data_IF_011279417554
#
_entry.id   IF_011279417554
#
_cell.length_a   1.000
_cell.length_b   1.000
_cell.length_c   1.000
_cell.angle_alpha   90.00
_cell.angle_beta   90.00
_cell.angle_gamma   90.00
#
_symmetry.space_group_name_H-M   'P 1'
#
loop_
_entity.id
_entity.type
_entity.pdbx_description
1 polymer ?
#
# COMPACT_ATOMS: atom_id res chain seq x y z
N UNK A 1 -15.84 -24.78 -0.29
CA UNK A 1 -15.36 -24.49 -1.59
C UNK A 1 -14.42 -24.36 -1.30
N UNK A 2 -13.83 -24.83 -2.37
CA UNK A 2 -12.33 -25.35 -3.08
C UNK A 2 -11.91 -24.12 -3.59
N UNK A 3 -10.88 -23.02 -2.84
CA UNK A 3 -10.32 -21.88 -3.82
C UNK A 3 -9.68 -22.18 -4.74
N UNK A 4 -10.35 -21.95 -6.48
CA UNK A 4 -10.05 -21.95 -7.67
C UNK A 4 -8.67 -22.13 -7.69
N UNK A 5 -8.00 -20.81 -6.93
CA UNK A 5 -6.40 -20.35 -7.48
C UNK A 5 -5.48 -21.23 -6.75
N UNK A 6 -6.02 -21.73 -5.50
CA UNK A 6 -5.25 -22.77 -4.97
C UNK A 6 -5.03 -24.48 -5.99
N UNK A 7 -6.00 -24.92 -6.45
CA UNK A 7 -6.22 -25.48 -7.04
C UNK A 7 -5.60 -25.60 -8.73
N UNK A 8 -5.54 -24.33 -9.26
CA UNK A 8 -4.72 -23.99 -10.26
C UNK A 8 -3.15 -23.79 -9.90
N UNK A 9 -2.84 -23.19 -9.24
CA UNK A 9 -1.43 -23.05 -8.54
C UNK A 9 -0.92 -24.98 -8.27
N UNK A 10 -1.51 -25.99 -7.48
CA UNK A 10 -1.30 -26.87 -7.91
C UNK A 10 -0.96 -27.40 -8.97
N UNK A 11 -1.73 -27.54 -10.11
CA UNK A 11 -1.38 -27.45 -11.46
C UNK A 11 -0.35 -27.42 -11.94
N UNK A 12 -0.06 -26.00 -12.05
CA UNK A 12 0.77 -24.96 -11.96
C UNK A 12 2.17 -25.65 -11.71
N UNK A 13 2.49 -25.66 -10.44
CA UNK A 13 3.15 -26.61 -9.82
C UNK A 13 3.48 -27.79 -10.54
N UNK A 14 3.05 -28.98 -10.93
CA UNK A 14 2.90 -30.18 -10.74
C UNK A 14 3.79 -29.79 -12.79
N UNK A 15 3.30 -29.15 -13.41
CA UNK A 15 3.94 -28.68 -14.69
C UNK A 15 5.20 -28.35 -14.46
N UNK A 16 6.01 -27.71 -13.36
CA UNK A 16 7.13 -27.39 -12.83
C UNK A 16 7.89 -27.93 -12.81
N UNK A 17 7.55 -29.57 -12.03
CA UNK A 17 8.38 -30.54 -11.60
C UNK A 17 8.86 -31.61 -12.51
N UNK A 18 10.43 -31.05 -12.50
CA UNK A 18 10.94 -32.13 -13.58
C UNK A 18 10.59 -33.64 -13.29
N UNK A 19 10.41 -34.05 -12.01
CA UNK A 19 10.00 -35.49 -11.86
C UNK A 19 8.70 -35.78 -12.09
N UNK A 20 7.65 -35.49 -12.86
CA UNK A 20 6.12 -35.56 -12.95
C UNK A 20 6.43 -36.46 -14.59
N UNK A 21 4.78 -37.17 -14.42
CA UNK A 21 5.32 -37.67 -16.41
C UNK A 21 4.32 -36.95 -17.10
N UNK A 22 5.09 -37.01 -18.43
CA UNK A 22 4.23 -36.09 -19.61
C UNK A 22 2.87 -36.29 -19.69
N UNK A 23 2.36 -37.48 -19.39
CA UNK A 23 0.63 -37.60 -18.99
C UNK A 23 -0.13 -36.67 -17.93
N UNK A 24 0.65 -36.45 -16.84
CA UNK A 24 0.07 -35.85 -15.82
C UNK A 24 0.32 -34.64 -16.05
N UNK A 25 1.57 -33.63 -16.32
CA UNK A 25 1.49 -32.52 -17.15
C UNK A 25 0.48 -31.90 -18.55
N UNK A 26 0.10 -33.27 -19.25
CA UNK A 26 -0.91 -32.93 -20.27
C UNK A 26 -2.14 -33.02 -19.34
N UNK A 27 -2.57 -33.37 -17.83
CA UNK A 27 -3.90 -33.64 -17.90
C UNK A 27 -3.69 -32.35 -16.63
N UNK A 28 -2.72 -31.45 -16.62
CA UNK A 28 -2.74 -30.48 -15.42
C UNK A 28 -3.19 -29.17 -16.51
N UNK A 29 -2.44 -29.29 -17.89
CA UNK A 29 -2.70 -28.41 -18.74
C UNK A 29 -4.57 -28.21 -18.57
N UNK A 30 -4.83 -29.18 -19.32
CA UNK A 30 -6.14 -29.39 -19.51
C UNK A 30 -7.50 -28.84 -18.58
N UNK A 31 -6.82 -29.26 -17.15
CA UNK A 31 -7.37 -28.80 -15.71
C UNK A 31 -7.37 -26.71 -15.89
N UNK A 32 -6.15 -26.37 -16.05
CA UNK A 32 -6.20 -25.21 -16.04
C UNK A 32 -6.47 -24.26 -16.92
N UNK A 33 -6.57 -25.33 -18.64
CA UNK A 33 -7.34 -24.53 -19.83
C UNK A 33 -8.79 -24.87 -19.22
N UNK A 34 -9.27 -25.37 -19.23
CA UNK A 34 -10.90 -25.70 -18.86
C UNK A 34 -11.49 -24.81 -17.79
N UNK A 35 -10.26 -24.66 -16.79
CA UNK A 35 -10.58 -23.58 -15.06
C UNK A 35 -10.58 -22.19 -15.40
N UNK A 36 -9.48 -21.91 -16.24
CA UNK A 36 -8.83 -20.52 -16.56
C UNK A 36 -9.99 -20.05 -18.19
N UNK A 37 -10.31 -20.64 -19.22
CA UNK A 37 -11.16 -20.36 -20.32
C UNK A 37 -12.45 -20.04 -20.06
N UNK A 38 -12.92 -20.21 -18.51
CA UNK A 38 -13.96 -19.53 -18.31
C UNK A 38 -13.87 -18.28 -17.28
N UNK A 39 -12.77 -18.00 -17.37
CA UNK A 39 -12.48 -16.80 -16.38
C UNK A 39 -10.73 -15.77 -16.56
N UNK A 40 -10.53 -15.87 -17.65
CA UNK A 40 -9.46 -14.89 -17.77
C UNK A 40 -9.20 -14.65 -19.43
N UNK A 41 -9.22 -13.50 -20.06
CA UNK A 41 -8.30 -12.15 -19.59
C UNK A 41 -7.93 -11.40 -18.33
N UNK A 42 -7.09 -12.28 -17.47
CA UNK A 42 -6.43 -12.35 -16.65
C UNK A 42 -5.04 -12.46 -16.76
N UNK A 43 -4.29 -11.88 -17.11
CA UNK A 43 -2.82 -11.66 -17.10
C UNK A 43 -2.10 -12.66 -15.85
N UNK A 44 -1.37 -13.90 -16.63
CA UNK A 44 -0.85 -14.83 -15.88
C UNK A 44 0.53 -14.41 -16.26
N UNK A 45 0.72 -13.57 -16.22
CA UNK A 45 2.55 -12.90 -16.70
C UNK A 45 2.98 -11.59 -16.33
N UNK A 46 2.18 -11.27 -15.34
CA UNK A 46 3.27 -9.85 -14.39
C UNK A 46 2.16 -9.97 -13.13
N UNK A 47 3.36 -9.38 -11.97
CA UNK A 47 2.82 -9.03 -10.99
C UNK A 47 2.52 -7.31 -10.67
N UNK A 48 1.68 -7.44 -11.62
CA UNK A 48 0.48 -6.45 -11.91
C UNK A 48 -0.16 -6.14 -10.28
N UNK A 49 0.75 -5.92 -9.56
CA UNK A 49 -0.07 -5.23 -8.14
C UNK A 49 -1.29 -4.32 -8.35
N UNK A 50 -2.68 -5.08 -8.62
CA UNK A 50 -3.29 -4.00 -8.49
C UNK A 50 -3.29 -2.72 -7.47
N UNK A 51 -3.48 -1.65 -7.60
CA UNK A 51 -2.99 -0.34 -7.10
C UNK A 51 -4.19 0.29 -6.55
N UNK A 52 -5.32 -0.39 -6.74
CA UNK A 52 -7.10 -0.16 -6.52
C UNK A 52 -6.72 -0.25 -4.76
N UNK A 53 -6.18 -0.70 -4.33
CA UNK A 53 -6.17 -0.78 -2.68
C UNK A 53 -5.23 -0.75 -1.88
N UNK A 54 -3.93 -0.19 -2.61
CA UNK A 54 -2.77 -0.22 -1.31
C UNK A 54 -2.81 1.24 -0.73
N UNK A 55 -2.88 1.15 0.52
CA UNK A 55 -2.92 2.49 1.65
C UNK A 55 -1.39 3.52 0.90
N UNK A 56 -1.41 4.49 0.33
CA UNK A 56 -0.40 5.27 -0.04
C UNK A 56 0.72 5.50 0.66
N UNK A 57 -0.44 5.86 2.32
CA UNK A 57 0.87 6.50 3.35
C UNK A 57 1.47 4.91 3.32
N UNK A 58 1.26 3.69 3.48
CA UNK A 58 2.49 2.25 3.07
C UNK A 58 2.95 2.48 2.38
N UNK A 59 3.01 2.61 1.03
CA UNK A 59 3.76 2.87 0.19
C UNK A 59 4.36 3.75 0.00
N UNK A 60 4.32 4.89 0.21
CA UNK A 60 5.56 5.75 0.70
C UNK A 60 6.13 5.24 1.76
N UNK A 61 5.84 4.50 2.82
CA UNK A 61 6.79 4.39 4.16
C UNK A 61 8.14 3.16 3.25
N UNK A 62 7.71 2.67 2.81
CA UNK A 62 8.36 1.27 2.23
C UNK A 62 9.34 2.14 1.18
N UNK A 63 8.88 2.96 0.05
CA UNK A 63 9.55 3.28 -0.56
C UNK A 63 10.78 4.27 0.40
N UNK A 64 10.70 5.22 1.35
CA UNK A 64 11.53 5.49 2.14
C UNK A 64 12.66 4.50 3.28
N UNK A 65 12.18 3.55 3.06
CA UNK A 65 12.84 2.63 4.02
C UNK A 65 14.08 1.96 3.00
N UNK A 66 13.43 1.79 1.51
CA UNK A 66 14.45 1.54 -0.02
C UNK A 66 15.60 2.71 0.04
N UNK A 67 15.02 4.13 -0.02
CA UNK A 67 16.06 5.21 0.07
C UNK A 67 17.39 4.98 1.35
N UNK A 68 16.99 4.43 2.49
CA UNK A 68 17.87 4.07 3.24
C UNK A 68 18.62 2.77 3.32
N UNK A 69 18.10 1.69 2.58
CA UNK A 69 18.72 0.71 2.46
C UNK A 69 20.02 0.42 1.47
N UNK A 70 21.28 0.50 2.64
CA UNK A 70 22.31 0.40 1.65
C UNK A 70 22.94 -0.70 0.36
N UNK A 71 21.70 -1.60 0.29
CA UNK A 71 21.80 -2.61 -0.62
C UNK A 71 21.12 -2.22 -2.23
N UNK A 72 20.41 -1.05 -1.70
CA UNK A 72 19.59 -0.28 -3.35
C UNK A 72 20.71 0.42 -4.23
N UNK A 73 20.93 0.71 -5.36
CA UNK A 73 21.84 1.15 -6.13
C UNK A 73 21.06 2.84 -6.15
N UNK A 74 22.24 3.45 -6.64
CA UNK A 74 21.85 5.18 -6.25
C UNK A 74 20.69 5.26 -7.26
N UNK A 75 20.94 4.68 -8.77
CA UNK A 75 19.41 4.92 -9.91
C UNK A 75 18.25 4.57 -9.26
N UNK A 76 18.08 3.42 -8.45
CA UNK A 76 17.18 3.05 -7.97
C UNK A 76 16.48 3.87 -7.19
N UNK A 77 17.22 4.57 -6.06
CA UNK A 77 17.06 5.65 -5.74
C UNK A 77 16.50 6.77 -6.03
N UNK A 78 17.15 7.31 -6.79
CA UNK A 78 16.52 8.50 -7.96
C UNK A 78 15.10 8.12 -8.35
N UNK A 79 14.75 6.93 -8.67
CA UNK A 79 13.52 6.55 -9.41
C UNK A 79 12.59 6.77 -8.16
N UNK A 80 12.99 5.68 -7.14
CA UNK A 80 11.83 5.65 -5.53
C UNK A 80 11.51 7.12 -5.21
N UNK A 81 12.59 8.25 -5.15
CA UNK A 81 12.70 9.53 -4.55
C UNK A 81 11.45 9.89 -5.26
N UNK A 82 11.27 10.15 -6.61
CA UNK A 82 10.47 10.48 -7.49
C UNK A 82 9.16 9.66 -7.36
N UNK A 83 8.86 8.84 -7.34
CA UNK A 83 7.83 7.98 -6.93
C UNK A 83 7.29 7.94 -5.54
N UNK A 84 8.01 8.55 -4.59
CA UNK A 84 7.88 8.64 -2.95
C UNK A 84 7.08 9.97 -3.35
N UNK A 85 7.14 11.36 -3.74
CA UNK A 85 7.21 12.82 -4.05
C UNK A 85 5.75 12.38 -4.78
N UNK A 86 5.46 11.91 -5.81
CA UNK A 86 3.69 11.58 -6.40
C UNK A 86 2.94 10.97 -5.74
N UNK A 87 3.38 10.03 -4.81
CA UNK A 87 2.68 9.27 -3.88
C UNK A 87 2.26 10.41 -2.63
N UNK A 88 3.21 10.87 -2.04
CA UNK A 88 2.71 12.19 -1.03
C UNK A 88 2.34 13.38 -1.37
N UNK A 89 2.12 13.69 -2.56
CA UNK A 89 1.42 14.31 -3.10
C UNK A 89 -0.15 14.17 -3.15
N UNK A 90 -0.02 12.97 -3.83
CA UNK A 90 -1.30 12.51 -4.02
C UNK A 90 -2.01 12.18 -2.53
N UNK A 91 -1.58 11.82 -1.78
CA UNK A 91 -1.69 11.74 -0.45
C UNK A 91 -1.84 12.95 0.63
N UNK A 92 -1.59 13.90 -0.18
CA UNK A 92 -2.35 15.49 0.68
C UNK A 92 -4.24 15.30 0.42
N UNK A 93 -4.36 14.33 0.96
CA UNK A 93 -5.69 14.15 0.75
C UNK A 93 -5.83 13.85 2.19
N UNK A 94 -6.73 14.75 2.98
CA UNK A 94 -7.17 14.80 4.69
C UNK A 94 -6.50 14.05 5.33
N UNK A 95 -5.04 15.04 5.81
CA UNK A 95 -5.45 14.89 7.71
C UNK A 95 -6.85 14.47 8.20
N UNK A 96 -7.18 13.95 8.28
CA UNK A 96 -8.67 12.81 9.70
C UNK A 96 -7.87 13.40 10.79
N UNK A 97 -7.35 14.99 10.63
CA UNK A 97 -7.36 15.93 12.04
C UNK A 97 -8.84 16.14 11.79
N UNK A 98 -9.85 15.14 12.52
CA UNK A 98 -10.90 15.71 12.83
C UNK A 98 -10.89 17.42 13.42
N UNK A 99 -11.31 18.82 12.32
CA UNK A 99 -10.56 19.69 12.95
C UNK A 99 -11.28 19.80 14.27
N UNK A 100 -12.86 19.49 14.38
CA UNK A 100 -13.31 19.31 15.53
C UNK A 100 -12.40 19.12 16.75
N UNK A 101 -11.49 18.27 16.63
CA UNK A 101 -10.85 17.54 17.86
C UNK A 101 -9.55 18.14 17.84
N UNK A 102 -9.44 18.90 17.06
CA UNK A 102 -7.83 19.67 17.07
C UNK A 102 -8.12 20.79 18.02
N UNK A 103 -9.22 21.48 17.68
CA UNK A 103 -9.91 22.93 17.93
C UNK A 103 -10.66 22.30 19.03
N UNK A 104 -10.86 21.09 19.67
CA UNK A 104 -11.15 20.83 21.31
C UNK A 104 -9.96 20.68 21.67
N UNK A 105 -8.82 20.12 21.38
CA UNK A 105 -7.52 20.35 22.10
C UNK A 105 -7.15 21.25 22.23
N UNK A 106 -6.76 21.99 21.19
CA UNK A 106 -6.24 23.77 21.74
C UNK A 106 -7.40 24.29 22.54
N UNK A 107 -8.60 24.29 22.44
CA UNK A 107 -9.82 24.92 23.85
C UNK A 107 -9.29 24.56 25.02
N UNK A 108 -8.90 23.07 25.55
CA UNK A 108 -8.41 22.75 26.46
C UNK A 108 -6.92 22.82 26.51
N UNK A 109 -6.41 23.29 25.95
CA UNK A 109 -4.91 24.35 26.53
C UNK A 109 -5.14 25.41 26.87
N UNK A 110 -6.36 26.30 26.61
CA UNK A 110 -6.80 27.81 26.86
C UNK A 110 -6.81 27.74 28.76
N UNK A 111 -7.48 26.24 28.55
CA UNK A 111 -7.84 25.86 30.05
C UNK A 111 -7.04 25.75 31.27
N UNK A 112 -5.61 24.98 30.35
CA UNK A 112 -5.04 24.22 31.28
C UNK A 112 -3.92 25.19 31.91
N UNK A 113 -4.00 25.02 34.12
CA UNK A 113 -3.18 25.78 34.69
C UNK A 113 -1.18 25.35 34.10
N UNK A 114 -1.10 24.24 33.53
CA UNK A 114 0.05 24.05 33.71
C UNK A 114 0.72 24.29 32.12
N UNK A 115 0.26 24.93 31.10
CA UNK A 115 0.39 25.86 29.73
C UNK A 115 0.43 27.22 30.25
N UNK A 116 1.94 27.87 29.82
CA UNK A 116 2.60 29.07 29.25
C UNK A 116 1.74 29.93 29.12
N UNK A 117 1.62 31.17 29.62
CA UNK A 117 0.57 32.20 28.78
C UNK A 117 1.46 32.34 27.38
N UNK A 118 2.34 32.84 27.12
CA UNK A 118 3.07 32.65 25.84
C UNK A 118 2.24 31.69 24.74
N UNK A 119 2.27 29.90 25.18
CA UNK A 119 1.92 29.00 24.60
C UNK A 119 0.27 29.47 24.18
N UNK A 120 -0.02 29.62 24.90
CA UNK A 120 -2.10 30.07 25.02
C UNK A 120 -2.23 31.25 24.25
N UNK A 121 -1.31 32.15 23.64
CA UNK A 121 -1.31 33.05 23.00
C UNK A 121 -1.16 32.08 21.46
N UNK A 122 -0.16 31.31 21.11
CA UNK A 122 0.04 30.88 20.06
C UNK A 122 -1.04 29.72 20.02
N UNK A 123 -1.90 29.29 20.53
CA UNK A 123 -2.70 28.29 20.53
C UNK A 123 -3.71 29.20 20.35
N UNK A 124 -4.34 30.59 20.71
CA UNK A 124 -5.62 31.29 20.21
C UNK A 124 -5.41 31.50 19.19
N UNK A 125 -4.77 31.93 18.36
CA UNK A 125 -3.82 32.37 17.31
C UNK A 125 -4.20 31.14 16.32
N UNK A 126 -4.02 29.98 16.28
CA UNK A 126 -4.44 28.62 15.72
C UNK A 126 -5.31 28.21 15.59
N UNK A 127 -6.18 28.51 16.85
CA UNK A 127 -7.88 28.38 16.79
C UNK A 127 -8.46 29.31 16.09
N UNK A 128 -8.16 30.33 15.81
CA UNK A 128 -8.71 31.40 15.42
C UNK A 128 -8.47 31.39 13.47
N UNK A 129 -7.27 30.90 13.11
CA UNK A 129 -7.21 30.40 11.86
C UNK A 129 -7.91 29.24 11.31
N UNK A 130 -8.18 28.14 12.41
CA UNK A 130 -9.34 27.30 12.35
C UNK A 130 -10.34 26.98 11.86
N UNK A 131 -11.14 28.33 12.37
CA UNK A 131 -12.31 28.97 12.72
C UNK A 131 -13.15 29.40 11.00
#
# INVERSE_FOLDING_TARGET
MSNIGNVLGGHKANLSNPNTSEESKQHSLEVIEKELGTESSSDVGATAHNDDGKNPVRVAAGLKAALHNPNVSDEAKENVSHHLADITSTSQTDDGKNSTRVAAGLKAALHNDSVSDEAKEHVKERLADMK
#
